data_IF_722776498975
#
_entry.id   IF_722776498975
#
_cell.length_a   1.000
_cell.length_b   1.000
_cell.length_c   1.000
_cell.angle_alpha   90.00
_cell.angle_beta   90.00
_cell.angle_gamma   90.00
#
_symmetry.space_group_name_H-M   'P 1'
#
loop_
_entity.id
_entity.type
_entity.pdbx_description
1 polymer ?
#
# COMPACT_ATOMS: atom_id res chain seq x y z
N UNK A 1 13.69 9.16 -24.98
CA UNK A 1 14.10 9.24 -23.88
C UNK A 1 13.36 10.14 -23.13
N UNK A 2 12.14 9.97 -22.36
CA UNK A 2 11.56 10.98 -21.95
C UNK A 2 11.86 11.67 -20.85
N UNK A 3 12.00 13.41 -20.94
CA UNK A 3 12.46 14.48 -20.31
C UNK A 3 11.56 14.50 -19.41
N UNK A 4 11.69 15.14 -18.68
CA UNK A 4 10.90 15.67 -17.14
C UNK A 4 11.88 17.10 -16.39
N UNK A 5 10.70 17.93 -16.34
CA UNK A 5 11.10 19.34 -15.84
C UNK A 5 11.51 19.52 -14.07
N UNK A 6 12.96 19.78 -14.04
CA UNK A 6 13.56 19.73 -12.74
C UNK A 6 12.90 20.94 -11.78
N UNK A 7 12.45 20.68 -11.10
CA UNK A 7 11.86 22.13 -10.55
C UNK A 7 12.61 22.40 -9.03
N UNK A 8 13.09 23.88 -8.72
CA UNK A 8 13.12 24.11 -7.32
C UNK A 8 11.62 24.26 -6.31
N UNK A 9 12.30 24.39 -5.03
CA UNK A 9 10.89 24.68 -4.31
C UNK A 9 10.50 25.78 -4.27
N UNK A 10 10.69 26.88 -4.79
CA UNK A 10 10.16 27.93 -5.74
C UNK A 10 9.09 27.84 -6.69
N UNK A 11 8.85 26.69 -7.37
CA UNK A 11 8.14 26.32 -8.39
C UNK A 11 8.52 26.70 -9.65
N UNK A 12 10.14 27.28 -9.51
CA UNK A 12 11.22 27.17 -11.25
C UNK A 12 11.59 26.25 -11.80
N UNK A 13 11.36 26.01 -12.86
CA UNK A 13 12.13 25.25 -13.24
C UNK A 13 13.58 25.31 -14.14
N UNK A 14 14.47 24.76 -12.95
CA UNK A 14 16.02 24.71 -12.95
C UNK A 14 16.88 24.22 -14.11
N UNK A 15 16.01 22.91 -14.78
CA UNK A 15 16.60 22.15 -15.57
C UNK A 15 15.83 21.11 -16.46
N UNK A 16 16.43 20.50 -16.96
CA UNK A 16 15.14 18.74 -17.33
C UNK A 16 16.59 17.76 -17.17
N UNK A 17 15.83 16.55 -16.88
CA UNK A 17 16.47 15.24 -16.47
C UNK A 17 16.10 14.31 -17.46
N UNK A 18 16.82 13.28 -17.90
CA UNK A 18 16.24 12.84 -19.21
C UNK A 18 15.85 11.10 -18.34
N UNK A 19 15.06 10.64 -18.53
CA UNK A 19 14.72 9.23 -18.01
C UNK A 19 15.26 7.81 -18.77
N UNK A 20 15.44 7.11 -18.24
CA UNK A 20 15.72 5.86 -19.24
C UNK A 20 14.25 4.93 -19.27
N UNK A 21 14.37 4.99 -20.72
CA UNK A 21 12.93 4.20 -21.49
C UNK A 21 12.97 2.97 -20.75
N UNK A 22 14.15 2.14 -20.42
CA UNK A 22 13.32 0.90 -19.81
C UNK A 22 12.93 0.70 -18.45
N UNK A 23 12.95 1.54 -17.94
CA UNK A 23 11.65 1.90 -16.26
C UNK A 23 10.82 3.28 -16.72
N UNK A 24 10.75 4.18 -18.24
CA UNK A 24 9.64 4.76 -18.16
C UNK A 24 8.94 5.06 -19.17
N UNK A 25 9.48 3.99 -20.24
CA UNK A 25 9.25 3.83 -21.55
C UNK A 25 8.09 2.94 -21.86
N UNK A 26 7.79 2.27 -20.70
CA UNK A 26 7.06 1.09 -20.49
C UNK A 26 5.46 0.75 -21.28
N UNK A 27 5.37 0.46 -21.98
CA UNK A 27 3.54 0.60 -22.22
C UNK A 27 2.63 -0.15 -21.08
N UNK A 28 1.78 0.83 -20.78
CA UNK A 28 0.80 -0.04 -19.76
C UNK A 28 0.09 -1.23 -19.90
N UNK A 29 0.33 -2.10 -19.36
CA UNK A 29 -0.77 -3.06 -18.91
C UNK A 29 -2.13 -3.33 -17.75
N UNK A 30 -3.14 -2.52 -17.53
CA UNK A 30 -3.82 -2.87 -16.99
C UNK A 30 -4.49 -3.84 -15.96
N UNK A 31 -4.47 -4.95 -16.78
CA UNK A 31 -4.55 -6.50 -16.22
C UNK A 31 -3.22 -6.79 -14.98
N UNK A 32 -2.43 -6.46 -15.73
CA UNK A 32 -1.52 -6.44 -14.54
C UNK A 32 -1.15 -5.73 -13.31
N UNK A 33 -1.36 -4.23 -13.62
CA UNK A 33 -1.25 -3.48 -12.63
C UNK A 33 -2.37 -3.77 -11.75
N UNK A 34 -3.69 -4.32 -12.20
CA UNK A 34 -4.64 -4.77 -11.27
C UNK A 34 -4.35 -5.64 -10.17
N UNK A 35 -4.32 -7.10 -11.13
CA UNK A 35 -3.47 -8.30 -10.38
C UNK A 35 -2.50 -7.69 -8.92
N UNK A 36 -1.46 -7.12 -9.56
CA UNK A 36 -0.51 -6.41 -8.46
C UNK A 36 -0.90 -5.74 -7.24
N UNK A 37 -2.27 -5.02 -7.55
CA UNK A 37 -2.68 -4.01 -6.26
C UNK A 37 -3.25 -4.72 -5.64
N UNK A 38 -4.12 -5.62 -6.03
CA UNK A 38 -5.55 -6.63 -5.52
C UNK A 38 -4.20 -7.51 -4.43
N UNK A 39 -3.00 -8.12 -5.24
CA UNK A 39 -2.10 -8.60 -4.04
C UNK A 39 -1.74 -8.18 -3.29
N UNK A 40 -1.03 -7.28 -3.61
CA UNK A 40 -1.11 -5.61 -2.54
C UNK A 40 -1.52 -5.71 -1.33
N UNK A 41 -3.02 -5.47 -1.59
CA UNK A 41 -4.32 -5.10 -0.83
C UNK A 41 -4.37 -6.06 0.15
N UNK A 42 -4.43 -7.64 -0.28
CA UNK A 42 -4.58 -9.01 0.32
C UNK A 42 -3.47 -8.86 1.03
N UNK A 43 -2.62 -8.42 1.01
CA UNK A 43 -0.89 -8.87 2.05
C UNK A 43 -0.81 -7.67 2.93
N UNK A 44 -1.77 -6.70 2.97
CA UNK A 44 -1.96 -5.81 3.42
C UNK A 44 -2.93 -6.18 4.85
N UNK A 45 -3.95 -6.80 4.63
CA UNK A 45 -5.19 -7.56 5.39
C UNK A 45 -4.38 -8.33 6.35
N UNK A 46 -5.16 -7.70 7.75
CA UNK A 46 -4.57 -8.47 8.89
C UNK A 46 -5.82 -9.36 9.38
N UNK A 47 -5.79 -10.73 9.77
CA UNK A 47 -6.69 -10.97 10.44
C UNK A 47 -7.16 -11.48 12.49
N UNK A 48 -7.84 -9.66 12.74
CA UNK A 48 -7.96 -10.05 14.06
C UNK A 48 -8.80 -10.33 14.51
N UNK A 49 -10.31 -10.76 13.92
CA UNK A 49 -11.44 -11.64 13.97
C UNK A 49 -11.24 -12.96 14.55
N UNK A 50 -11.60 -13.73 15.43
CA UNK A 50 -11.73 -14.86 15.88
C UNK A 50 -13.23 -15.34 16.42
N UNK A 51 -13.64 -16.30 16.28
CA UNK A 51 -14.82 -17.10 16.73
C UNK A 51 -14.13 -18.62 17.52
N UNK A 52 -15.01 -18.35 18.73
CA UNK A 52 -14.77 -20.04 18.93
C UNK A 52 -15.71 -21.16 18.51
N UNK A 53 -15.23 -22.26 18.78
CA UNK A 53 -15.99 -23.57 17.59
C UNK A 53 -16.64 -24.08 19.19
N UNK A 54 -17.14 -25.32 19.04
CA UNK A 54 -18.20 -25.82 20.18
C UNK A 54 -17.01 -26.47 20.89
N UNK A 55 -15.45 -26.76 20.33
CA UNK A 55 -14.28 -27.67 21.48
C UNK A 55 -13.58 -26.48 21.54
N UNK A 56 -13.52 -25.41 21.48
CA UNK A 56 -13.01 -24.11 22.10
C UNK A 56 -13.90 -23.43 23.29
N UNK A 57 -15.36 -23.91 23.69
CA UNK A 57 -16.44 -23.62 24.73
C UNK A 57 -16.16 -23.92 25.19
N UNK A 58 -16.65 -23.77 26.36
CA UNK A 58 -16.17 -24.23 28.42
C UNK A 58 -17.96 -24.42 27.92
N UNK A 59 -17.98 -25.79 28.80
CA UNK A 59 -19.19 -26.86 29.50
C UNK A 59 -19.50 -27.96 28.37
N UNK A 60 -20.37 -28.46 28.91
CA UNK A 60 -20.90 -29.51 27.29
C UNK A 60 -20.69 -31.28 27.86
N UNK A 61 -20.17 -31.43 29.21
CA UNK A 61 -19.34 -32.57 29.54
C UNK A 61 -20.11 -34.25 28.95
N UNK A 62 -21.71 -33.38 29.64
CA UNK A 62 -22.91 -33.84 30.40
C UNK A 62 -23.80 -33.81 28.66
N UNK A 63 -24.74 -35.80 28.56
CA UNK A 63 -25.51 -35.38 27.22
C UNK A 63 -26.61 -34.62 28.06
N UNK A 64 -27.57 -33.57 27.59
CA UNK A 64 -28.47 -33.21 27.97
C UNK A 64 -29.78 -33.89 28.24
N UNK A 65 -30.13 -34.78 27.66
CA UNK A 65 -30.77 -36.23 27.81
C UNK A 65 -30.43 -37.28 27.16
N UNK A 66 -31.83 -38.36 27.73
CA UNK A 66 -31.14 -39.93 27.34
C UNK A 66 -31.33 -39.95 25.88
N UNK A 67 -31.05 -40.47 24.81
CA UNK A 67 -30.87 -40.79 23.52
C UNK A 67 -32.43 -41.01 22.93
N UNK A 68 -33.21 -41.54 24.32
CA UNK A 68 -34.58 -42.39 23.27
C UNK A 68 -35.49 -41.99 24.83
N UNK A 69 -36.80 -42.24 24.59
CA UNK A 69 -38.00 -41.80 25.83
C UNK A 69 -37.97 -40.59 26.66
N UNK A 70 -37.51 -39.76 25.73
CA UNK A 70 -37.92 -38.31 26.19
C UNK A 70 -38.85 -37.16 25.40
N UNK A 71 -39.46 -37.67 23.72
CA UNK A 71 -40.11 -36.96 23.26
C UNK A 71 -39.53 -36.20 22.67
N UNK A 72 -38.17 -35.75 22.71
CA UNK A 72 -37.68 -34.39 22.55
C UNK A 72 -36.37 -34.77 21.13
N UNK A 73 -36.05 -34.06 21.01
CA UNK A 73 -35.36 -34.23 19.92
C UNK A 73 -34.05 -34.82 20.03
N UNK A 74 -33.65 -34.93 19.01
CA UNK A 74 -31.63 -35.86 19.68
C UNK A 74 -30.70 -35.03 20.24
N UNK A 75 -30.20 -34.92 21.00
CA UNK A 75 -28.87 -33.83 21.40
C UNK A 75 -27.78 -34.47 22.21
N UNK A 76 -26.54 -34.32 21.67
CA UNK A 76 -25.40 -34.57 22.12
C UNK A 76 -24.56 -33.71 22.96
N UNK A 77 -24.76 -32.27 22.58
CA UNK A 77 -23.71 -31.11 23.44
C UNK A 77 -24.92 -30.09 23.32
N UNK A 78 -25.00 -29.68 24.68
CA UNK A 78 -25.25 -27.90 24.64
C UNK A 78 -24.28 -26.70 23.84
N UNK A 79 -22.89 -27.51 23.66
CA UNK A 79 -21.65 -26.22 22.89
C UNK A 79 -22.45 -26.87 21.24
N UNK A 80 -23.62 -27.66 20.82
CA UNK A 80 -23.59 -27.34 19.20
C UNK A 80 -23.82 -26.13 18.56
N UNK A 81 -23.71 -25.74 17.37
CA UNK A 81 -24.74 -24.50 17.01
C UNK A 81 -25.91 -23.71 17.00
N UNK A 82 -26.75 -25.01 17.55
CA UNK A 82 -28.31 -24.77 17.12
C UNK A 82 -28.78 -24.20 18.78
N UNK A 83 -27.58 -24.12 19.79
CA UNK A 83 -27.83 -24.01 21.28
C UNK A 83 -27.22 -22.45 21.51
N UNK A 84 -28.21 -21.64 22.36
CA UNK A 84 -27.78 -20.31 22.94
C UNK A 84 -26.57 -20.36 23.35
N UNK A 85 -25.30 -19.64 22.95
CA UNK A 85 -23.79 -20.25 23.47
C UNK A 85 -23.25 -20.95 22.94
N UNK A 86 -23.83 -21.65 22.11
CA UNK A 86 -23.24 -22.90 21.00
C UNK A 86 -21.28 -22.24 20.23
N UNK A 87 -20.97 -23.05 19.77
CA UNK A 87 -19.90 -22.81 19.05
C UNK A 87 -20.26 -22.11 17.28
N UNK A 88 -19.39 -21.20 16.86
CA UNK A 88 -19.80 -21.08 15.27
C UNK A 88 -19.19 -21.91 14.90
N UNK A 89 -19.73 -22.25 13.63
CA UNK A 89 -19.37 -23.00 12.36
C UNK A 89 -18.41 -22.77 12.02
N UNK A 90 -18.89 -21.38 11.10
CA UNK A 90 -18.05 -21.04 10.14
C UNK A 90 -17.71 -19.38 10.34
N UNK A 91 -17.53 -19.25 11.05
CA UNK A 91 -17.37 -17.89 12.10
C UNK A 91 -15.70 -17.36 11.66
N UNK A 92 -14.98 -15.95 11.72
CA UNK A 92 -14.22 -15.70 11.34
C UNK A 92 -12.73 -16.41 12.25
N UNK A 93 -11.28 -16.83 11.68
CA UNK A 93 -10.55 -17.12 12.69
C UNK A 93 -9.79 -16.54 12.14
N UNK A 94 -8.44 -16.57 13.01
CA UNK A 94 -7.64 -15.67 13.36
C UNK A 94 -6.28 -16.10 12.38
N UNK A 95 -6.46 -17.62 12.16
CA UNK A 95 -5.64 -18.48 11.36
C UNK A 95 -5.75 -18.11 10.19
N UNK A 96 -6.61 -17.63 9.44
CA UNK A 96 -6.76 -17.42 7.99
C UNK A 96 -5.56 -16.47 7.18
N UNK A 97 -4.85 -16.90 6.47
CA UNK A 97 -4.07 -16.59 5.67
C UNK A 97 -4.68 -15.47 4.69
N UNK A 98 -4.61 -14.81 4.19
CA UNK A 98 -4.77 -13.75 3.12
C UNK A 98 -3.57 -13.18 1.93
N UNK A 99 -2.72 -13.61 2.51
CA UNK A 99 -1.24 -13.64 1.70
C UNK A 99 -1.49 -14.15 0.02
N UNK A 100 -1.20 -13.75 -0.49
CA UNK A 100 -1.19 -14.19 -2.17
C UNK A 100 0.07 -13.74 -2.56
N UNK A 101 1.34 -14.47 -3.28
CA UNK A 101 2.21 -14.71 -3.72
C UNK A 101 2.10 -13.60 -5.35
N UNK A 102 3.18 -13.26 -5.44
CA UNK A 102 3.20 -12.29 -6.71
C UNK A 102 4.78 -12.18 -7.35
N UNK A 103 5.14 -12.95 -8.57
CA UNK A 103 6.55 -13.21 -8.84
C UNK A 103 6.92 -11.38 -9.15
N UNK A 104 8.78 -11.43 -8.43
CA UNK A 104 8.89 -10.17 -8.68
C UNK A 104 9.31 -9.57 -10.07
N UNK A 105 9.66 -10.44 -11.06
CA UNK A 105 9.47 -9.91 -12.20
C UNK A 105 8.43 -9.18 -12.85
N UNK A 106 6.80 -9.41 -12.68
CA UNK A 106 5.62 -8.77 -12.77
C UNK A 106 5.42 -7.86 -11.77
N UNK A 107 6.02 -7.41 -10.71
CA UNK A 107 5.99 -6.83 -9.42
C UNK A 107 6.34 -5.34 -9.80
N UNK A 108 8.01 -5.89 -10.63
CA UNK A 108 9.27 -4.58 -11.10
C UNK A 108 8.51 -4.29 -12.00
N UNK A 109 8.01 -5.26 -13.44
CA UNK A 109 6.93 -4.49 -14.89
C UNK A 109 5.68 -3.67 -14.57
N UNK A 110 4.79 -3.92 -13.28
CA UNK A 110 3.63 -3.00 -13.43
C UNK A 110 4.16 -1.72 -12.59
N UNK A 111 5.30 -1.80 -11.70
CA UNK A 111 5.71 -0.74 -11.04
C UNK A 111 6.30 0.44 -12.03
N UNK A 112 6.99 0.03 -13.37
CA UNK A 112 7.57 0.37 -14.69
C UNK A 112 5.86 0.92 -15.23
N UNK A 113 5.59 -0.01 -15.61
CA UNK A 113 4.04 0.51 -16.15
C UNK A 113 3.43 1.61 -15.69
N UNK A 114 3.04 1.55 -14.19
CA UNK A 114 2.94 2.93 -13.86
C UNK A 114 3.40 4.15 -13.46
N UNK A 115 4.50 4.19 -13.84
CA UNK A 115 5.33 5.18 -13.77
C UNK A 115 5.88 5.63 -15.11
N UNK A 116 5.63 5.26 -16.35
CA UNK A 116 5.57 5.68 -17.39
C UNK A 116 4.19 5.79 -17.73
N UNK A 117 3.37 5.83 -17.09
CA UNK A 117 1.81 6.08 -17.53
C UNK A 117 1.71 7.45 -16.69
N UNK A 118 2.62 7.73 -15.45
CA UNK A 118 2.09 8.91 -14.80
C UNK A 118 3.31 10.03 -15.91
N UNK A 119 4.59 9.73 -16.48
CA UNK A 119 5.66 10.35 -16.78
C UNK A 119 4.42 10.73 -18.37
N UNK A 120 3.73 9.86 -19.23
CA UNK A 120 2.84 10.54 -20.23
C UNK A 120 1.94 11.33 -19.89
N UNK A 121 2.00 11.43 -18.76
CA UNK A 121 0.42 12.27 -18.79
C UNK A 121 0.94 13.50 -17.32
N UNK A 122 2.12 13.69 -17.52
CA UNK A 122 2.41 15.24 -16.98
C UNK A 122 2.28 15.06 -15.73
N UNK A 123 2.33 13.98 -14.62
CA UNK A 123 2.08 13.58 -13.33
C UNK A 123 3.25 13.25 -12.83
N UNK A 124 4.33 13.21 -13.38
CA UNK A 124 6.06 12.82 -12.80
C UNK A 124 6.28 14.13 -12.70
N UNK A 125 7.36 14.35 -11.58
CA UNK A 125 7.31 15.55 -11.10
C UNK A 125 8.88 15.62 -10.59
N UNK A 126 9.75 16.20 -10.60
CA UNK A 126 11.49 15.96 -10.13
C UNK A 126 11.05 17.38 -9.32
N UNK A 127 11.79 17.19 -8.30
CA UNK A 127 12.88 18.00 -7.38
C UNK A 127 13.94 18.36 -7.18
N UNK A 128 14.62 19.28 -6.94
CA UNK A 128 16.04 19.25 -6.62
C UNK A 128 16.18 18.47 -4.90
N UNK A 129 15.85 19.54 -4.17
CA UNK A 129 15.62 18.77 -2.79
C UNK A 129 15.07 19.81 -2.00
N UNK A 130 14.67 18.76 -0.83
CA UNK A 130 13.91 19.75 0.50
C UNK A 130 14.69 19.74 1.20
N UNK A 131 14.87 21.17 1.58
CA UNK A 131 15.06 21.65 2.30
C UNK A 131 14.72 21.45 4.33
N UNK A 132 15.58 21.31 5.08
CA UNK A 132 14.92 20.62 6.36
C UNK A 132 15.24 21.81 7.28
N UNK A 133 15.63 23.16 7.12
CA UNK A 133 16.28 24.03 7.91
C UNK A 133 14.80 24.36 9.30
N UNK A 134 13.91 24.39 8.64
CA UNK A 134 12.94 24.66 9.28
C UNK A 134 11.93 23.57 9.36
N UNK A 135 11.68 22.36 10.23
CA UNK A 135 10.89 21.25 10.26
C UNK A 135 8.96 21.54 10.64
N UNK A 136 8.60 22.57 10.04
CA UNK A 136 7.29 22.81 10.37
C UNK A 136 6.30 21.94 9.17
N UNK A 137 5.47 21.71 9.71
CA UNK A 137 4.26 21.16 8.29
C UNK A 137 3.50 21.97 7.70
N UNK A 138 3.55 23.47 8.03
CA UNK A 138 3.45 24.52 7.32
C UNK A 138 4.57 24.86 6.08
N UNK A 139 5.46 24.70 6.35
CA UNK A 139 6.63 25.23 5.33
C UNK A 139 6.36 24.01 4.43
N UNK A 140 6.16 22.76 4.06
CA UNK A 140 5.95 21.79 3.85
C UNK A 140 4.61 22.10 2.75
N UNK A 141 3.27 22.40 3.51
CA UNK A 141 2.16 23.22 3.45
C UNK A 141 2.13 24.00 1.96
N UNK A 142 3.28 24.79 2.54
CA UNK A 142 3.71 26.09 1.47
C UNK A 142 4.54 25.59 -0.06
N UNK A 143 4.73 24.96 0.27
CA UNK A 143 5.81 24.41 -1.21
C UNK A 143 4.51 23.77 -2.15
N UNK A 144 3.56 22.72 -1.46
CA UNK A 144 2.98 21.98 -2.16
C UNK A 144 1.73 23.06 -2.62
N UNK A 145 1.65 24.11 -2.62
CA UNK A 145 0.83 25.16 -3.15
C UNK A 145 1.87 26.02 -4.48
N UNK A 146 3.30 25.98 -4.10
CA UNK A 146 3.96 26.48 -5.11
C UNK A 146 4.24 25.33 -6.42
N UNK A 147 4.65 24.59 -5.94
CA UNK A 147 5.24 23.34 -6.69
C UNK A 147 3.66 22.38 -7.53
N UNK A 148 3.69 22.03 -8.93
CA UNK A 148 2.61 21.33 -9.29
C UNK A 148 2.33 20.11 -9.06
N UNK A 149 1.87 20.18 -7.57
CA UNK A 149 1.24 19.03 -7.03
C UNK A 149 -0.21 18.82 -6.97
N UNK A 150 -0.47 17.64 -7.50
CA UNK A 150 -1.94 17.33 -7.84
C UNK A 150 -2.63 16.98 -6.53
N UNK A 151 -3.92 17.23 -5.93
CA UNK A 151 -4.92 16.97 -5.40
C UNK A 151 -4.36 15.41 -4.71
N UNK A 152 -3.81 14.79 -5.00
CA UNK A 152 -2.56 13.91 -3.47
C UNK A 152 -1.73 13.57 -4.39
N UNK A 153 -0.29 13.40 -3.38
CA UNK A 153 0.93 13.31 -4.33
C UNK A 153 1.35 12.38 -3.54
N UNK A 154 2.35 11.70 -4.08
CA UNK A 154 3.68 10.73 -3.45
C UNK A 154 4.64 11.15 -3.75
N UNK A 155 5.26 11.65 -2.84
CA UNK A 155 7.23 11.94 -2.37
C UNK A 155 7.39 11.09 -2.30
N UNK A 156 9.08 10.60 -3.34
CA UNK A 156 9.94 9.75 -3.08
C UNK A 156 11.38 9.99 -3.04
N UNK A 157 11.46 9.74 -1.88
CA UNK A 157 12.73 10.03 -1.08
C UNK A 157 13.38 9.09 -1.32
N UNK A 158 15.03 9.27 -1.49
CA UNK A 158 16.30 8.65 -1.00
C UNK A 158 16.32 7.59 -0.34
N UNK A 159 16.80 8.10 1.23
CA UNK A 159 16.55 7.55 2.08
C UNK A 159 15.61 8.03 3.31
N UNK A 160 15.12 7.58 4.67
CA UNK A 160 14.55 7.68 5.62
C UNK A 160 14.78 8.75 6.42
N UNK A 161 14.19 9.82 5.91
CA UNK A 161 14.25 11.57 7.10
C UNK A 161 12.93 11.58 7.62
N UNK A 162 13.28 11.49 9.31
CA UNK A 162 12.43 10.97 10.15
C UNK A 162 11.77 12.55 10.18
N UNK A 163 12.91 13.95 10.17
CA UNK A 163 12.23 15.23 10.14
C UNK A 163 11.23 15.92 8.83
N UNK A 164 11.29 15.51 7.62
CA UNK A 164 10.85 15.32 6.51
C UNK A 164 9.69 14.58 6.86
N UNK A 165 9.79 13.01 7.28
CA UNK A 165 8.36 12.12 7.89
C UNK A 165 7.28 13.11 8.68
N UNK A 166 8.13 14.08 9.84
CA UNK A 166 6.84 14.70 11.00
C UNK A 166 6.76 15.53 10.41
N UNK A 167 7.00 16.45 9.36
CA UNK A 167 6.64 17.36 8.20
C UNK A 167 5.29 17.07 7.73
N UNK A 168 5.18 15.80 6.96
CA UNK A 168 4.60 15.72 5.75
C UNK A 168 3.14 14.42 6.51
N UNK A 169 4.00 13.78 7.63
CA UNK A 169 2.50 12.99 7.96
C UNK A 169 1.34 13.73 8.42
N UNK A 170 1.57 14.57 8.91
CA UNK A 170 -0.44 15.38 9.19
C UNK A 170 -0.90 15.52 7.91
N UNK A 171 -0.50 15.97 6.35
CA UNK A 171 -0.77 16.18 5.74
C UNK A 171 -1.50 14.68 5.27
N UNK A 172 -3.17 15.36 4.89
CA UNK A 172 -3.78 13.97 4.22
C UNK A 172 -3.83 13.87 3.00
N UNK A 173 -3.38 14.50 2.44
CA UNK A 173 -3.29 14.72 0.52
C UNK A 173 -1.34 14.06 -0.09
N UNK A 174 -0.87 13.90 1.14
CA UNK A 174 0.63 13.29 0.86
C UNK A 174 1.14 12.32 1.76
N UNK A 175 1.91 11.42 0.97
CA UNK A 175 2.52 10.61 1.42
C UNK A 175 4.20 10.78 1.04
N UNK A 176 4.68 10.35 2.18
CA UNK A 176 6.06 10.39 1.82
C UNK A 176 6.61 8.89 1.73
N UNK A 177 7.22 8.60 0.75
CA UNK A 177 7.97 7.17 0.66
C UNK A 177 9.27 7.14 0.60
N UNK A 178 10.37 6.06 0.66
CA UNK A 178 11.52 5.57 0.40
C UNK A 178 11.28 5.25 -0.91
N UNK A 179 12.69 5.15 -1.54
CA UNK A 179 12.54 4.23 -3.45
C UNK A 179 12.34 2.83 -2.84
N UNK A 180 12.86 1.87 -1.81
CA UNK A 180 12.95 1.11 -1.41
C UNK A 180 11.44 0.36 -0.62
N UNK A 181 10.57 1.44 -0.28
CA UNK A 181 9.98 0.95 0.03
C UNK A 181 8.15 1.22 -0.63
N UNK A 182 8.60 1.67 -2.45
CA UNK A 182 8.08 2.04 -3.25
C UNK A 182 6.95 1.09 -4.11
N UNK A 183 5.55 1.04 -3.51
CA UNK A 183 4.87 0.05 -4.27
C UNK A 183 3.79 0.54 -5.24
N UNK A 184 3.34 0.02 -6.21
CA UNK A 184 1.93 -0.24 -7.36
C UNK A 184 0.71 0.51 -6.48
N UNK A 185 0.43 0.10 -5.49
CA UNK A 185 -0.79 0.40 -5.16
C UNK A 185 -0.70 1.56 -4.19
N UNK A 186 0.35 2.21 -3.90
CA UNK A 186 0.55 3.73 -3.48
C UNK A 186 0.86 4.61 -5.13
N UNK A 187 1.50 4.40 -6.25
CA UNK A 187 1.36 4.95 -7.08
C UNK A 187 0.29 5.14 -8.05
N UNK A 188 -0.60 4.38 -7.76
CA UNK A 188 -2.35 3.91 -8.18
C UNK A 188 -3.15 4.99 -7.56
N UNK A 189 -2.82 4.87 -5.91
CA UNK A 189 -3.68 5.79 -4.78
C UNK A 189 -3.26 7.23 -5.16
N UNK A 190 -2.19 7.41 -5.28
CA UNK A 190 -1.63 8.86 -5.49
C UNK A 190 -1.44 9.39 -6.94
N UNK A 191 -2.34 10.18 -7.67
CA UNK A 191 -1.92 10.14 -9.30
C UNK A 191 -0.43 11.49 -9.37
N UNK A 192 -0.34 12.09 -8.61
CA UNK A 192 0.89 12.75 -9.04
C UNK A 192 2.17 12.11 -8.00
N UNK A 193 3.42 12.10 -8.88
CA UNK A 193 4.39 10.92 -8.27
C UNK A 193 5.67 12.38 -8.39
N UNK A 194 6.32 12.29 -7.00
CA UNK A 194 7.38 13.48 -7.29
C UNK A 194 8.77 12.87 -6.62
N UNK A 195 9.44 12.61 -7.16
CA UNK A 195 11.06 12.21 -6.92
C UNK A 195 12.04 13.84 -6.23
N UNK A 196 12.42 13.39 -5.51
CA UNK A 196 13.80 14.23 -5.18
C UNK A 196 14.81 13.63 -5.84
N UNK A 197 15.41 14.80 -6.63
CA UNK A 197 16.50 14.15 -7.55
C UNK A 197 17.49 13.03 -7.02
N UNK A 198 18.25 13.06 -6.39
CA UNK A 198 19.12 11.76 -5.92
C UNK A 198 18.41 10.14 -6.02
N UNK A 199 16.57 10.65 -5.19
CA UNK A 199 16.22 9.32 -5.68
C UNK A 199 15.73 8.62 -6.80
N UNK A 200 16.26 9.36 -8.23
CA UNK A 200 16.03 8.75 -9.01
C UNK A 200 17.15 7.83 -9.61
N UNK A 201 18.01 8.93 -9.27
CA UNK A 201 19.67 8.32 -9.47
C UNK A 201 19.76 6.35 -8.70
N UNK A 202 19.06 7.15 -7.09
CA UNK A 202 19.01 5.73 -6.43
C UNK A 202 17.90 4.61 -7.08
N UNK A 203 16.70 4.91 -7.18
CA UNK A 203 16.14 4.00 -8.15
C UNK A 203 16.76 3.69 -9.55
N UNK A 204 17.15 3.97 -10.36
CA UNK A 204 18.08 3.79 -11.74
C UNK A 204 18.60 2.67 -10.75
N UNK A 205 19.76 2.44 -10.14
CA UNK A 205 20.73 1.92 -8.97
C UNK A 205 19.90 0.66 -8.87
N UNK A 206 18.63 0.84 -8.29
CA UNK A 206 18.30 -0.08 -7.37
C UNK A 206 17.98 -1.44 -8.38
N UNK A 207 17.02 -0.90 -9.53
CA UNK A 207 16.57 -1.92 -10.81
C UNK A 207 17.41 -2.38 -11.75
N UNK A 208 18.64 -1.55 -11.79
CA UNK A 208 19.60 -1.97 -12.87
C UNK A 208 20.31 -3.30 -12.61
N UNK A 209 20.21 -3.82 -11.56
CA UNK A 209 20.81 -5.10 -11.32
C UNK A 209 19.88 -6.30 -11.01
N UNK A 210 18.47 -5.84 -11.41
CA UNK A 210 17.80 -6.71 -11.53
C UNK A 210 17.33 -7.30 -12.96
#
# INVERSE_FOLDING_TARGET
MPSVKVFNIKGEAVGQTELSDSHFGVKPSTSLVHSVVVAQEANKRTTKANTKTRGEIAGGGRKPWKQKGTGRARQGSIRSPQWVGGGIVFGPRKERNYSVKINRKAKQAALFMVLSDRVSHDKFVVVDNFPIDTPKTKSFAGWMKVLPFGRKSLVVIPASNPTLLRMVRNLKNVQLVTVNALHVADLVKYPTVIFEQPSLAAFEKLYSKA
#
